data_IF_031405896973
#
_entry.id   IF_031405896973
#
_cell.length_a   1.000
_cell.length_b   1.000
_cell.length_c   1.000
_cell.angle_alpha   90.00
_cell.angle_beta   90.00
_cell.angle_gamma   90.00
#
_symmetry.space_group_name_H-M   'P 1'
#
loop_
_entity.id
_entity.type
_entity.pdbx_description
1 polymer ?
#
# COMPACT_ATOMS: atom_id res chain seq x y z
N UNK A 1 6.36 19.62 10.69
CA UNK A 1 5.22 19.20 11.86
C UNK A 1 3.96 18.67 10.89
N UNK A 2 3.04 18.85 9.97
CA UNK A 2 2.59 18.47 9.36
C UNK A 2 2.48 16.98 8.97
N UNK A 3 3.61 16.70 7.81
CA UNK A 3 4.13 15.51 7.73
C UNK A 3 3.90 14.00 8.35
N UNK A 4 4.70 14.41 9.93
CA UNK A 4 4.69 13.43 10.85
C UNK A 4 3.50 13.25 11.08
N UNK A 5 2.26 14.05 11.44
CA UNK A 5 1.07 14.09 11.83
C UNK A 5 0.29 12.68 11.13
N UNK A 6 0.28 12.89 9.35
CA UNK A 6 -0.21 12.16 8.32
C UNK A 6 1.01 10.25 8.67
N UNK A 7 1.72 10.58 9.38
CA UNK A 7 2.72 9.54 9.19
C UNK A 7 2.37 8.69 10.47
N UNK A 8 1.53 9.47 11.63
CA UNK A 8 1.09 8.48 12.78
C UNK A 8 -0.57 8.55 12.66
N UNK A 9 -0.67 9.18 11.89
CA UNK A 9 -2.72 9.03 11.22
C UNK A 9 -2.62 7.69 10.37
N UNK A 10 -0.84 6.88 9.75
CA UNK A 10 -1.55 5.75 8.92
C UNK A 10 -1.28 4.50 10.15
N UNK A 11 -0.39 4.55 10.79
CA UNK A 11 0.10 3.54 12.02
C UNK A 11 -1.15 3.46 12.55
N UNK A 12 -2.07 4.41 13.58
CA UNK A 12 -2.85 3.97 14.05
C UNK A 12 -4.36 3.50 13.21
N UNK A 13 -4.53 4.75 12.15
CA UNK A 13 -5.64 3.96 11.38
C UNK A 13 -5.19 2.30 10.69
N UNK A 14 -4.18 1.92 10.49
CA UNK A 14 -3.64 0.85 10.37
C UNK A 14 -4.22 -0.65 10.93
N UNK A 15 -4.29 -0.19 12.33
CA UNK A 15 -4.88 -1.03 13.53
C UNK A 15 -6.47 -0.72 13.91
N UNK A 16 -7.15 0.04 12.83
CA UNK A 16 -8.72 0.10 13.07
C UNK A 16 -9.36 -0.64 11.81
N UNK A 17 -8.15 -1.12 10.87
CA UNK A 17 -9.15 -1.71 9.83
C UNK A 17 -9.34 -3.20 10.16
N UNK A 18 -10.64 -3.32 9.35
CA UNK A 18 -11.23 -4.46 9.38
C UNK A 18 -10.75 -5.05 8.21
N UNK A 19 -11.47 -6.30 7.65
CA UNK A 19 -10.62 -7.23 6.44
C UNK A 19 -11.39 -6.51 5.55
N UNK A 20 -10.34 -6.19 4.55
CA UNK A 20 -10.90 -5.11 3.27
C UNK A 20 -10.60 -3.78 3.50
N UNK A 21 -10.91 -3.39 4.75
CA UNK A 21 -10.77 -1.79 4.71
C UNK A 21 -9.66 -1.13 4.45
N UNK A 22 -10.55 0.07 3.93
CA UNK A 22 -9.29 1.31 3.39
C UNK A 22 -9.38 2.56 3.97
N UNK A 23 -8.10 3.28 3.83
CA UNK A 23 -7.86 4.35 4.60
C UNK A 23 -7.64 5.72 3.18
N UNK A 24 -8.63 6.30 3.42
CA UNK A 24 -9.05 7.48 2.17
C UNK A 24 -8.27 8.32 2.95
N UNK A 25 -6.90 9.52 1.92
CA UNK A 25 -6.60 10.54 2.10
C UNK A 25 -6.57 11.46 1.05
N UNK A 26 -7.18 12.58 1.13
CA UNK A 26 -7.42 13.45 0.46
C UNK A 26 -6.08 14.69 0.73
N UNK A 27 -5.15 14.61 -0.55
CA UNK A 27 -4.19 15.23 -0.79
C UNK A 27 -4.11 15.86 -2.17
N UNK A 28 -3.33 17.54 -1.62
CA UNK A 28 -2.73 18.42 -2.83
C UNK A 28 -1.81 17.95 -3.42
N UNK A 29 -1.83 18.04 -4.76
CA UNK A 29 -0.89 17.83 -5.71
C UNK A 29 -0.01 18.74 -6.26
N UNK A 30 0.00 19.79 -5.48
CA UNK A 30 1.24 20.81 -5.96
C UNK A 30 2.30 20.95 -4.81
N UNK A 31 3.12 21.70 -5.12
CA UNK A 31 4.05 22.33 -4.07
C UNK A 31 3.27 22.72 -2.90
N UNK A 32 4.18 23.34 -1.98
CA UNK A 32 4.76 22.18 -1.26
C UNK A 32 4.49 20.55 -0.65
N UNK A 33 3.49 20.31 -1.14
CA UNK A 33 2.88 19.18 -0.36
C UNK A 33 2.95 18.21 -1.03
N UNK A 34 3.05 17.72 -2.32
CA UNK A 34 3.16 16.81 -3.30
C UNK A 34 4.35 16.25 -2.91
N UNK A 35 5.63 16.68 -2.61
CA UNK A 35 6.56 16.63 -1.97
C UNK A 35 6.82 15.72 -0.80
N UNK A 36 5.47 15.45 -0.13
CA UNK A 36 5.08 14.88 1.44
C UNK A 36 5.86 13.02 1.22
N UNK A 37 5.30 12.89 -0.19
CA UNK A 37 5.24 11.32 -0.62
C UNK A 37 4.29 10.40 0.31
N UNK A 38 3.02 10.91 0.01
CA UNK A 38 2.11 9.77 0.89
C UNK A 38 2.44 8.46 1.00
N UNK A 39 2.81 7.86 -0.77
CA UNK A 39 2.86 6.17 -0.81
C UNK A 39 4.50 5.86 0.43
N UNK A 40 4.88 6.76 0.37
CA UNK A 40 6.33 6.25 1.11
C UNK A 40 5.90 6.45 2.76
N UNK A 41 5.17 7.16 2.92
CA UNK A 41 4.69 7.32 4.15
C UNK A 41 3.71 6.19 4.88
N UNK A 42 2.51 5.28 3.87
CA UNK A 42 1.73 4.48 4.07
C UNK A 42 2.65 3.50 4.29
N UNK A 43 3.77 3.02 3.15
CA UNK A 43 4.24 1.79 3.13
C UNK A 43 5.37 1.80 4.23
N UNK A 44 5.96 2.49 4.95
CA UNK A 44 6.17 2.74 6.41
C UNK A 44 5.45 1.85 7.56
N UNK A 45 3.99 2.39 6.82
CA UNK A 45 3.27 1.50 8.47
C UNK A 45 2.48 0.17 7.68
N UNK A 46 3.51 -0.03 6.84
CA UNK A 46 2.91 -1.85 6.17
C UNK A 46 1.22 -1.29 5.00
N UNK A 47 0.57 -0.34 4.73
CA UNK A 47 0.02 0.16 3.91
C UNK A 47 1.06 0.51 2.36
N UNK A 48 -0.14 -0.03 1.10
CA UNK A 48 -0.03 -0.45 -0.09
C UNK A 48 -1.08 0.39 -0.59
N UNK A 49 -0.69 1.56 -1.91
CA UNK A 49 -1.40 2.20 -2.30
C UNK A 49 -2.48 0.84 -3.05
N UNK A 50 -3.75 1.37 -3.32
CA UNK A 50 -4.34 0.48 -4.13
C UNK A 50 -5.33 1.24 -5.27
N UNK A 51 -5.58 2.65 -4.77
CA UNK A 51 -5.95 3.44 -5.83
C UNK A 51 -5.66 4.84 -5.55
N UNK A 52 -5.71 5.88 -6.66
CA UNK A 52 -5.43 7.39 -6.45
C UNK A 52 -6.29 7.79 -7.62
N UNK A 53 -7.31 8.66 -7.32
CA UNK A 53 -8.28 9.38 -8.34
C UNK A 53 -8.00 10.66 -8.06
N UNK A 54 -8.82 11.46 -8.88
CA UNK A 54 -9.09 12.74 -8.72
C UNK A 54 -9.70 13.35 -8.34
N UNK A 55 -9.51 14.23 -6.85
CA UNK A 55 -10.96 14.99 -5.82
C UNK A 55 -11.55 15.68 -6.60
N UNK A 56 -13.02 15.08 -6.59
CA UNK A 56 -13.64 16.30 -6.95
C UNK A 56 -14.71 16.95 -5.72
N UNK A 57 -14.63 18.01 -5.49
CA UNK A 57 -15.57 18.31 -4.06
C UNK A 57 -17.19 18.20 -4.18
N UNK A 58 -17.20 18.48 -5.49
CA UNK A 58 -19.02 17.86 -5.83
C UNK A 58 -19.43 16.50 -5.09
N UNK A 59 -18.82 15.53 -4.68
CA UNK A 59 -18.49 14.10 -4.37
C UNK A 59 -18.88 14.60 -2.57
N UNK A 60 -18.91 15.46 -2.33
CA UNK A 60 -18.65 15.72 -0.64
C UNK A 60 -19.88 16.63 -0.40
N UNK A 61 -20.46 16.82 -0.96
CA UNK A 61 -21.01 18.00 -0.25
C UNK A 61 -21.32 18.24 0.97
N UNK A 62 -21.33 19.18 1.75
CA UNK A 62 -21.02 19.76 2.95
C UNK A 62 -20.10 20.09 3.60
N UNK A 63 -18.81 19.50 2.89
CA UNK A 63 -17.50 19.89 2.72
C UNK A 63 -16.88 21.26 2.87
N UNK A 64 -17.10 22.03 3.55
CA UNK A 64 -16.20 23.45 3.03
C UNK A 64 -15.14 23.62 4.14
N UNK A 65 -14.17 23.73 3.01
CA UNK A 65 -12.53 23.70 3.48
C UNK A 65 -12.73 25.28 4.11
N UNK A 66 -12.20 25.15 5.16
CA UNK A 66 -11.49 26.25 6.01
C UNK A 66 -10.37 26.34 6.23
N UNK A 67 -9.70 27.56 6.86
CA UNK A 67 -8.56 27.36 7.20
C UNK A 67 -7.75 27.14 8.67
N UNK A 68 -7.11 26.28 9.04
CA UNK A 68 -6.98 25.90 10.07
C UNK A 68 -6.61 26.83 10.86
N UNK A 69 -5.87 27.83 11.01
CA UNK A 69 -5.86 28.39 11.94
C UNK A 69 -5.81 30.40 11.45
N UNK A 70 -5.29 31.29 12.79
CA UNK A 70 -5.06 32.64 12.62
C UNK A 70 -6.73 33.37 12.36
N UNK A 71 -7.08 34.66 11.72
CA UNK A 71 -7.37 35.77 11.50
C UNK A 71 -8.72 35.29 10.85
N UNK A 72 -8.10 34.50 9.79
CA UNK A 72 -9.21 33.86 8.75
C UNK A 72 -9.45 32.67 8.88
N UNK A 73 -9.57 31.68 10.10
CA UNK A 73 -9.83 30.73 10.02
C UNK A 73 -11.10 30.12 9.18
N UNK A 74 -12.24 31.35 9.17
CA UNK A 74 -13.15 30.07 8.27
C UNK A 74 -13.58 30.39 7.01
N UNK A 75 -12.60 31.66 6.86
CA UNK A 75 -12.80 31.81 5.30
C UNK A 75 -11.82 30.21 4.51
N UNK A 76 -12.31 30.37 3.39
CA UNK A 76 -11.93 28.97 2.75
C UNK A 76 -10.34 29.38 2.11
N UNK A 77 -9.74 28.10 1.37
CA UNK A 77 -8.39 27.90 0.20
C UNK A 77 -9.19 27.67 -0.25
N UNK A 78 -8.07 28.07 -1.60
CA UNK A 78 -8.18 27.39 -2.81
C UNK A 78 -7.52 26.13 -2.92
N UNK A 79 -8.37 24.91 -3.14
CA UNK A 79 -7.90 23.46 -2.78
C UNK A 79 -6.92 23.17 -3.87
N UNK A 80 -7.12 23.59 -5.01
CA UNK A 80 -5.77 23.34 -6.41
C UNK A 80 -6.23 22.17 -6.77
N UNK A 81 -5.35 21.36 -7.50
CA UNK A 81 -5.50 19.89 -7.83
C UNK A 81 -5.00 18.88 -7.01
N UNK A 82 -6.17 18.13 -6.44
CA UNK A 82 -6.00 16.94 -5.13
C UNK A 82 -6.22 15.68 -5.67
N UNK A 83 -6.43 14.64 -5.24
CA UNK A 83 -6.13 13.66 -5.23
C UNK A 83 -6.40 12.43 -4.43
N UNK A 84 -7.68 12.01 -4.31
CA UNK A 84 -8.28 10.85 -3.04
C UNK A 84 -7.26 9.81 -3.39
N UNK A 85 -6.03 9.32 -2.36
CA UNK A 85 -5.23 8.19 -1.96
C UNK A 85 -6.07 7.03 -1.11
N UNK A 86 -6.27 6.13 -1.72
CA UNK A 86 -7.06 4.55 -1.27
C UNK A 86 -5.67 3.80 -0.87
N UNK A 87 -5.48 3.53 0.25
CA UNK A 87 -4.82 2.27 1.19
C UNK A 87 -5.59 1.40 1.70
N UNK A 88 -4.70 0.15 1.76
CA UNK A 88 -5.27 -1.19 2.42
C UNK A 88 -4.19 -1.79 2.80
N UNK A 89 -4.06 -2.36 3.75
CA UNK A 89 -2.96 -3.10 4.41
C UNK A 89 -2.21 -4.36 3.63
N UNK A 90 -1.05 -3.76 3.41
CA UNK A 90 -0.05 -4.98 2.46
C UNK A 90 -0.33 -6.03 2.93
N UNK A 91 -0.45 -7.30 2.59
CA UNK A 91 -0.03 -8.47 2.67
C UNK A 91 0.96 -8.81 1.92
N UNK A 92 2.33 -8.96 3.36
CA UNK A 92 3.23 -9.17 2.78
C UNK A 92 3.24 -10.70 2.23
N UNK A 93 3.52 -10.83 0.94
CA UNK A 93 3.88 -11.74 0.13
C UNK A 93 5.58 -12.37 0.77
N UNK A 94 6.20 -13.19 1.52
CA UNK A 94 6.61 -13.47 1.60
C UNK A 94 7.68 -14.11 0.97
N UNK A 95 8.42 -13.30 0.16
CA UNK A 95 8.96 -14.27 -0.51
C UNK A 95 9.90 -14.93 -0.01
N UNK A 96 10.39 -15.23 1.31
CA UNK A 96 11.05 -16.30 1.58
C UNK A 96 10.67 -17.35 1.43
N UNK A 97 9.06 -17.44 1.98
CA UNK A 97 8.47 -18.77 2.02
C UNK A 97 8.39 -19.54 0.19
N UNK A 98 7.77 -18.15 -0.14
CA UNK A 98 7.80 -18.27 -1.94
C UNK A 98 8.83 -19.60 -2.14
N UNK A 99 10.12 -18.79 -1.83
CA UNK A 99 11.86 -19.10 -3.03
C UNK A 99 12.08 -20.74 -2.03
N UNK A 100 11.67 -20.69 -1.16
CA UNK A 100 12.07 -21.94 0.38
C UNK A 100 10.89 -23.10 -0.34
N UNK A 101 9.81 -22.90 -1.11
CA UNK A 101 8.75 -23.76 -1.47
C UNK A 101 9.21 -24.54 -2.70
N UNK A 102 9.62 -23.14 -4.02
CA UNK A 102 10.26 -23.30 -4.89
C UNK A 102 11.65 -24.94 -4.73
N UNK A 103 12.33 -24.11 -4.33
CA UNK A 103 13.92 -24.76 -4.02
C UNK A 103 13.25 -26.20 -2.92
N UNK A 104 11.76 -26.61 -2.45
CA UNK A 104 12.05 -27.81 -2.09
C UNK A 104 11.08 -28.17 -3.63
N UNK A 105 10.27 -27.99 -4.03
CA UNK A 105 9.50 -28.46 -5.28
C UNK A 105 10.50 -29.09 -6.60
N UNK A 106 11.85 -27.74 -6.27
CA UNK A 106 12.82 -28.70 -7.80
C UNK A 106 13.87 -29.79 -7.06
N UNK A 107 13.85 -29.80 -5.88
CA UNK A 107 14.64 -30.75 -4.94
C UNK A 107 13.98 -32.14 -5.11
N UNK A 108 12.29 -32.21 -5.12
CA UNK A 108 11.32 -33.73 -5.15
C UNK A 108 12.04 -33.95 -6.62
N UNK A 109 11.56 -33.22 -7.48
CA UNK A 109 11.70 -33.55 -9.06
C UNK A 109 12.76 -34.11 -9.15
N UNK A 110 14.17 -33.11 -8.86
CA UNK A 110 15.35 -34.32 -9.35
C UNK A 110 15.46 -35.48 -8.37
N UNK A 111 14.86 -35.39 -7.36
CA UNK A 111 15.34 -37.06 -6.68
C UNK A 111 13.95 -37.68 -7.99
N UNK A 112 12.78 -37.71 -8.28
CA UNK A 112 12.16 -38.55 -9.03
C UNK A 112 12.96 -39.03 -10.57
N UNK A 113 13.37 -37.56 -10.94
CA UNK A 113 14.01 -37.85 -12.26
C UNK A 113 15.65 -39.29 -12.11
N UNK A 114 16.24 -38.87 -11.18
CA UNK A 114 17.29 -39.63 -10.48
C UNK A 114 16.69 -41.26 -10.16
N UNK A 115 15.94 -41.39 -9.55
CA UNK A 115 15.56 -42.78 -9.60
C UNK A 115 14.40 -43.43 -10.77
N UNK A 116 14.15 -42.37 -11.80
CA UNK A 116 13.55 -42.88 -13.13
C UNK A 116 14.83 -43.53 -13.94
N UNK A 117 15.72 -42.64 -14.20
CA UNK A 117 17.17 -42.99 -14.79
C UNK A 117 17.87 -44.15 -14.05
N UNK A 118 18.37 -44.32 -12.49
CA UNK A 118 18.65 -45.26 -12.40
C UNK A 118 18.01 -46.98 -12.34
N UNK A 119 16.27 -47.28 -12.24
CA UNK A 119 15.54 -48.33 -12.64
C UNK A 119 15.73 -48.75 -14.54
N UNK A 120 15.99 -47.73 -15.21
CA UNK A 120 16.01 -47.53 -16.43
C UNK A 120 17.61 -48.36 -16.70
N UNK A 121 18.51 -48.04 -16.35
CA UNK A 121 19.82 -48.62 -16.29
C UNK A 121 20.14 -50.14 -15.85
N UNK A 122 19.10 -50.64 -14.56
CA UNK A 122 18.98 -51.72 -14.16
C UNK A 122 18.72 -52.62 -15.00
N UNK A 123 17.26 -52.14 -16.15
CA UNK A 123 16.45 -53.33 -16.98
C UNK A 123 17.38 -53.57 -18.07
N UNK A 124 18.60 -53.09 -18.56
CA UNK A 124 19.35 -53.73 -19.56
C UNK A 124 20.54 -54.85 -19.37
N UNK A 125 20.58 -55.27 -18.11
CA UNK A 125 21.32 -56.39 -17.88
C UNK A 125 20.51 -57.93 -17.54
#
# INVERSE_FOLDING_TARGET
MHRNLVQGFFRNARGMLRANGEIHVNHKNNAPFCHWNLEKLASGSSLALVQRVDFNKEDYPGCHNKRRDGSRCDKPFPLGESSTFKFRVSHRTKVSEITTSLGSMRKKILAISKHSNANAAAANF
#
